data_IF_538874888508
#
_entry.id   IF_538874888508
#
_cell.length_a   1.000
_cell.length_b   1.000
_cell.length_c   1.000
_cell.angle_alpha   90.00
_cell.angle_beta   90.00
_cell.angle_gamma   90.00
#
_symmetry.space_group_name_H-M   'P 1'
#
loop_
_entity.id
_entity.type
_entity.pdbx_description
1 polymer ?
#
# COMPACT_ATOMS: atom_id res chain seq x y z
N UNK A 1 -25.05 -29.01 -26.57
CA UNK A 1 -24.33 -28.26 -25.97
C UNK A 1 -24.92 -27.17 -25.62
N UNK A 2 -25.49 -27.24 -24.27
CA UNK A 2 -26.81 -25.78 -23.85
C UNK A 2 -26.53 -25.38 -22.66
N UNK A 3 -25.37 -26.52 -22.10
CA UNK A 3 -25.55 -26.02 -20.33
C UNK A 3 -24.17 -25.07 -19.74
N UNK A 4 -23.59 -24.28 -20.49
CA UNK A 4 -22.28 -24.02 -19.95
C UNK A 4 -22.30 -22.32 -20.51
N UNK A 5 -23.34 -22.13 -20.31
CA UNK A 5 -23.26 -20.35 -20.20
C UNK A 5 -23.93 -19.85 -18.64
N UNK A 6 -23.38 -18.69 -17.47
CA UNK A 6 -23.39 -18.62 -17.19
C UNK A 6 -24.31 -17.52 -16.86
N UNK A 7 -25.64 -17.31 -16.57
CA UNK A 7 -26.47 -16.02 -16.56
C UNK A 7 -25.94 -15.09 -15.73
N UNK A 8 -25.95 -13.96 -15.74
CA UNK A 8 -25.59 -12.79 -14.97
C UNK A 8 -26.42 -12.36 -13.89
N UNK A 9 -27.27 -12.94 -13.88
CA UNK A 9 -28.74 -13.05 -13.08
C UNK A 9 -28.29 -13.77 -11.32
N UNK A 10 -27.50 -14.35 -11.02
CA UNK A 10 -27.11 -15.37 -10.34
C UNK A 10 -26.71 -14.52 -8.81
N UNK A 11 -27.30 -15.14 -7.47
CA UNK A 11 -26.89 -14.62 -6.40
C UNK A 11 -26.01 -14.82 -5.87
N UNK A 12 -25.26 -14.09 -4.70
CA UNK A 12 -24.34 -14.60 -4.27
C UNK A 12 -23.96 -15.69 -4.39
N UNK A 13 -25.25 -16.31 -3.27
CA UNK A 13 -24.54 -17.77 -2.77
C UNK A 13 -25.19 -18.86 -3.74
N UNK A 14 -25.69 -18.72 -4.86
CA UNK A 14 -25.60 -19.30 -5.94
C UNK A 14 -24.45 -19.01 -7.01
N UNK A 15 -24.27 -17.97 -7.01
CA UNK A 15 -22.48 -18.01 -7.51
C UNK A 15 -21.40 -18.39 -7.16
N UNK A 16 -21.74 -18.29 -5.73
CA UNK A 16 -20.51 -19.26 -4.67
C UNK A 16 -20.77 -20.58 -4.64
N UNK A 17 -21.64 -21.25 -4.65
CA UNK A 17 -22.41 -22.53 -5.18
C UNK A 17 -21.91 -23.31 -6.23
N UNK A 18 -22.00 -22.47 -7.52
CA UNK A 18 -21.84 -22.70 -8.50
C UNK A 18 -20.23 -22.52 -8.92
N UNK A 19 -19.07 -21.60 -8.27
CA UNK A 19 -17.87 -21.54 -8.58
C UNK A 19 -16.81 -21.92 -7.51
N UNK A 20 -17.54 -22.45 -6.47
CA UNK A 20 -16.35 -22.76 -5.23
C UNK A 20 -15.52 -23.96 -6.03
N UNK A 21 -16.56 -25.40 -6.44
CA UNK A 21 -16.05 -26.54 -6.64
C UNK A 21 -14.99 -26.23 -8.17
N UNK A 22 -15.12 -24.96 -9.04
CA UNK A 22 -14.53 -25.09 -9.92
C UNK A 22 -12.91 -24.26 -9.53
N UNK A 23 -13.14 -23.43 -8.46
CA UNK A 23 -11.94 -22.26 -7.81
C UNK A 23 -11.44 -23.17 -6.92
N UNK A 24 -11.40 -24.53 -6.09
CA UNK A 24 -11.13 -25.56 -5.48
C UNK A 24 -10.60 -26.15 -6.49
N UNK A 25 -10.91 -26.71 -7.28
CA UNK A 25 -10.42 -27.57 -8.68
C UNK A 25 -9.35 -27.02 -8.95
N UNK A 26 -9.47 -25.94 -9.64
CA UNK A 26 -8.36 -24.35 -10.00
C UNK A 26 -6.69 -24.79 -9.24
N UNK A 27 -7.46 -24.27 -7.95
CA UNK A 27 -6.18 -24.25 -6.53
C UNK A 27 -5.65 -25.38 -6.36
N UNK A 28 -6.25 -26.26 -6.44
CA UNK A 28 -5.56 -27.84 -6.44
C UNK A 28 -4.57 -28.21 -7.23
N UNK A 29 -4.54 -27.73 -8.75
CA UNK A 29 -3.80 -27.68 -9.43
C UNK A 29 -2.80 -26.70 -10.23
N UNK A 30 -2.99 -25.61 -9.19
CA UNK A 30 -1.93 -24.47 -9.00
C UNK A 30 -0.55 -25.01 -8.77
N UNK A 31 0.28 -25.20 -9.51
CA UNK A 31 2.14 -25.61 -8.73
C UNK A 31 2.28 -24.37 -7.69
N UNK A 32 2.90 -24.69 -6.60
CA UNK A 32 3.33 -23.84 -5.61
C UNK A 32 4.56 -22.92 -6.19
N UNK A 33 5.20 -23.85 -6.94
CA UNK A 33 5.79 -22.39 -8.10
C UNK A 33 5.47 -21.97 -9.08
N UNK A 34 4.63 -21.33 -9.38
CA UNK A 34 4.33 -20.40 -10.79
C UNK A 34 5.53 -19.34 -11.59
N UNK A 35 6.21 -21.01 -12.01
CA UNK A 35 6.75 -19.57 -13.20
C UNK A 35 5.98 -19.76 -14.31
N UNK A 36 5.84 -18.49 -14.58
CA UNK A 36 4.88 -18.14 -15.18
C UNK A 36 5.70 -18.05 -16.71
N UNK A 37 5.72 -19.38 -17.53
CA UNK A 37 6.72 -18.78 -18.88
C UNK A 37 5.99 -18.32 -19.97
N UNK A 38 6.42 -16.62 -19.70
CA UNK A 38 6.26 -15.80 -20.35
C UNK A 38 6.35 -16.36 -22.25
N UNK A 39 5.77 -16.12 -23.02
CA UNK A 39 6.17 -16.17 -24.38
C UNK A 39 7.29 -15.69 -24.35
N UNK A 40 8.29 -16.74 -25.24
CA UNK A 40 9.59 -15.60 -25.58
C UNK A 40 9.07 -15.02 -27.42
N UNK A 41 9.25 -13.69 -27.75
CA UNK A 41 8.95 -12.75 -28.80
C UNK A 41 10.07 -12.54 -29.30
N UNK A 42 10.56 -12.11 -30.27
CA UNK A 42 11.48 -11.94 -31.44
C UNK A 42 12.71 -10.64 -30.74
N UNK A 43 11.80 -9.81 -29.74
CA UNK A 43 12.36 -8.45 -28.70
C UNK A 43 13.14 -9.24 -27.60
N UNK A 44 12.85 -10.28 -26.95
CA UNK A 44 13.17 -11.45 -26.00
C UNK A 44 14.46 -11.84 -26.11
N UNK A 45 14.66 -12.80 -27.66
CA UNK A 45 15.68 -13.09 -28.27
C UNK A 45 16.96 -11.96 -28.62
N UNK A 46 16.42 -11.10 -28.99
CA UNK A 46 17.28 -9.59 -29.99
C UNK A 46 17.67 -9.21 -28.23
N UNK A 47 16.86 -9.03 -26.95
CA UNK A 47 17.76 -8.74 -25.74
C UNK A 47 19.03 -9.89 -25.42
N UNK A 48 18.51 -11.18 -25.42
CA UNK A 48 19.81 -11.85 -25.52
C UNK A 48 20.99 -11.86 -25.82
N UNK A 49 20.58 -11.91 -26.94
CA UNK A 49 21.89 -11.66 -28.58
C UNK A 49 22.29 -10.40 -28.19
N UNK A 50 21.75 -9.32 -27.93
CA UNK A 50 22.58 -8.30 -27.22
C UNK A 50 23.21 -8.31 -26.10
N UNK A 51 23.06 -8.88 -25.61
CA UNK A 51 23.41 -8.95 -23.78
C UNK A 51 22.90 -7.72 -23.25
N UNK A 52 21.07 -7.17 -23.41
CA UNK A 52 20.61 -6.73 -22.89
C UNK A 52 19.98 -7.08 -22.14
N UNK A 53 19.08 -5.99 -21.33
CA UNK A 53 17.69 -6.84 -20.07
C UNK A 53 16.66 -5.67 -20.48
N UNK A 54 15.75 -6.08 -21.03
CA UNK A 54 14.73 -4.77 -21.26
C UNK A 54 13.41 -5.01 -19.85
N UNK A 55 13.27 -3.36 -19.80
CA UNK A 55 12.87 -2.79 -18.81
C UNK A 55 11.31 -2.45 -19.21
N UNK A 56 10.17 -2.21 -18.30
CA UNK A 56 9.03 -1.80 -18.58
C UNK A 56 8.40 -1.01 -17.75
N UNK A 57 7.59 0.03 -17.86
CA UNK A 57 7.18 0.84 -16.96
C UNK A 57 5.83 0.00 -16.23
N UNK A 58 5.71 -0.01 -14.88
CA UNK A 58 4.07 -0.55 -14.69
C UNK A 58 2.99 -0.76 -15.20
N UNK A 59 2.97 0.67 -15.79
CA UNK A 59 1.73 0.88 -16.30
C UNK A 59 1.43 0.37 -17.52
N UNK A 60 3.10 -0.22 -18.55
CA UNK A 60 2.45 -0.42 -19.97
C UNK A 60 2.93 -2.60 -20.17
N UNK A 61 3.18 -2.78 -18.93
CA UNK A 61 3.12 -4.02 -18.12
C UNK A 61 1.56 -4.61 -19.23
N UNK A 62 2.02 -6.03 -19.63
CA UNK A 62 0.56 -6.61 -19.96
C UNK A 62 -0.61 -6.86 -19.42
N UNK A 63 -0.28 -6.78 -18.02
CA UNK A 63 -1.09 -7.20 -17.29
C UNK A 63 -0.79 -6.24 -15.63
N UNK A 64 -1.64 -4.77 -15.49
CA UNK A 64 -1.10 -3.80 -14.86
C UNK A 64 -1.42 -4.48 -12.86
N UNK A 65 -2.03 -5.46 -12.84
CA UNK A 65 -1.81 -6.28 -11.59
C UNK A 65 -0.42 -6.50 -11.04
N UNK A 66 0.33 -7.18 -12.44
CA UNK A 66 1.94 -7.41 -12.00
C UNK A 66 2.64 -6.31 -11.40
N UNK A 67 2.45 -5.55 -11.85
CA UNK A 67 3.08 -3.78 -10.74
C UNK A 67 2.26 -3.16 -10.23
N UNK A 68 0.91 -3.43 -9.82
CA UNK A 68 -0.05 -2.47 -8.81
C UNK A 68 0.85 -2.68 -8.10
N UNK A 69 0.95 -1.67 -6.67
CA UNK A 69 1.06 -1.40 -5.44
C UNK A 69 0.51 -2.04 -4.54
N UNK A 70 0.63 -2.48 -3.49
CA UNK A 70 -0.26 -2.94 -2.76
C UNK A 70 -0.06 -2.48 -1.53
N UNK A 71 -0.96 -1.61 -0.43
CA UNK A 71 -0.95 -0.60 0.36
C UNK A 71 -2.03 -1.19 1.32
N UNK A 72 -1.34 -1.55 2.63
CA UNK A 72 -2.11 -2.49 3.60
C UNK A 72 -2.30 -0.88 4.39
N UNK A 73 -3.43 -0.19 3.92
CA UNK A 73 -3.66 1.33 4.34
C UNK A 73 -4.34 0.82 5.94
N UNK A 74 -4.58 -0.05 6.62
CA UNK A 74 -4.92 -0.94 7.82
C UNK A 74 -3.71 -0.60 8.49
N UNK A 75 -2.85 -1.44 8.11
CA UNK A 75 -1.47 -1.47 9.38
C UNK A 75 -0.74 -0.14 9.16
N UNK A 76 -0.51 0.72 7.74
CA UNK A 76 -0.24 2.29 7.81
C UNK A 76 -1.04 2.90 9.07
N UNK A 77 -2.51 3.00 8.77
CA UNK A 77 -2.92 4.05 9.55
C UNK A 77 -2.45 3.17 11.25
N UNK A 78 -2.42 1.95 11.49
CA UNK A 78 -2.84 1.88 12.81
C UNK A 78 -0.63 2.40 13.49
N UNK A 79 -0.21 2.36 12.45
CA UNK A 79 1.18 2.44 12.84
C UNK A 79 1.61 4.13 13.19
N UNK A 80 0.98 4.74 12.33
CA UNK A 80 0.90 6.35 12.95
C UNK A 80 0.03 6.62 13.59
N UNK A 81 -1.48 5.97 13.88
CA UNK A 81 -1.81 6.30 15.17
C UNK A 81 -1.20 6.00 16.43
N UNK A 82 -0.19 5.13 16.25
CA UNK A 82 0.61 4.68 17.43
C UNK A 82 1.33 5.40 17.78
N UNK A 83 1.88 5.93 16.48
CA UNK A 83 3.09 7.15 16.73
C UNK A 83 2.75 8.26 17.20
N UNK A 84 1.53 8.62 17.04
CA UNK A 84 0.50 9.92 17.32
C UNK A 84 0.11 9.78 19.16
N UNK A 85 -0.02 8.55 19.38
CA UNK A 85 -0.15 8.14 20.43
C UNK A 85 0.68 8.29 21.89
N UNK A 86 2.05 7.50 21.01
CA UNK A 86 3.50 7.96 21.65
C UNK A 86 3.85 9.39 21.90
N UNK A 87 3.54 10.46 20.77
CA UNK A 87 3.98 11.63 20.88
C UNK A 87 2.95 12.52 22.31
N UNK A 88 1.87 12.06 21.71
CA UNK A 88 1.03 13.01 22.73
C UNK A 88 1.38 12.40 24.57
N UNK A 89 1.50 11.10 24.69
CA UNK A 89 2.32 10.72 25.98
C UNK A 89 3.69 11.67 26.64
N UNK A 90 4.17 12.29 25.63
CA UNK A 90 5.85 12.42 25.50
C UNK A 90 5.89 14.08 25.52
N UNK A 91 4.65 14.59 25.07
CA UNK A 91 4.76 15.73 24.49
C UNK A 91 3.84 16.65 26.17
N UNK A 92 3.01 16.12 26.96
CA UNK A 92 3.24 16.14 28.15
C UNK A 92 4.17 16.92 29.43
N UNK A 93 5.11 16.27 28.91
CA UNK A 93 6.74 15.73 29.45
C UNK A 93 7.74 16.98 28.94
N UNK A 94 7.91 18.07 28.24
CA UNK A 94 8.56 18.37 27.55
C UNK A 94 10.07 17.65 27.14
N UNK A 95 9.84 16.53 26.28
CA UNK A 95 11.30 15.53 26.18
C UNK A 95 11.54 16.42 24.72
N UNK A 96 13.18 16.02 24.66
CA UNK A 96 14.01 16.13 23.60
C UNK A 96 13.95 15.46 22.62
N UNK A 97 14.27 14.85 21.05
CA UNK A 97 14.27 14.18 20.18
C UNK A 97 15.11 13.21 20.48
N UNK A 98 16.00 13.28 21.27
CA UNK A 98 16.69 11.80 21.18
C UNK A 98 16.36 11.06 22.31
N UNK A 99 15.08 11.57 22.91
CA UNK A 99 14.29 10.58 24.00
C UNK A 99 13.13 10.33 23.33
N UNK A 100 12.34 10.58 22.27
CA UNK A 100 11.55 10.27 21.46
C UNK A 100 11.54 8.76 21.14
N UNK A 101 10.90 7.70 21.29
CA UNK A 101 10.49 6.65 20.35
C UNK A 101 10.74 6.44 19.34
N UNK A 102 11.72 5.76 19.02
CA UNK A 102 12.38 5.28 17.48
C UNK A 102 10.98 5.24 16.41
N UNK A 103 9.73 4.28 16.82
CA UNK A 103 8.68 4.85 15.84
C UNK A 103 8.41 6.26 15.75
N UNK A 104 7.94 6.78 16.39
CA UNK A 104 7.47 8.14 16.37
C UNK A 104 9.01 9.37 15.65
N UNK A 105 10.28 8.60 15.98
CA UNK A 105 11.46 9.52 14.78
C UNK A 105 11.28 8.83 13.45
N UNK A 106 10.79 7.66 13.17
CA UNK A 106 10.60 6.91 11.95
C UNK A 106 9.70 7.19 10.78
N UNK A 107 8.51 7.73 11.77
CA UNK A 107 7.24 8.87 10.56
C UNK A 107 6.88 9.77 10.32
N UNK A 108 7.94 10.65 11.38
CA UNK A 108 7.47 11.95 11.32
C UNK A 108 8.97 12.34 10.99
N UNK A 109 9.67 13.46 10.39
CA UNK A 109 10.97 14.08 10.00
C UNK A 109 10.80 15.07 11.02
N UNK A 110 12.17 15.14 11.82
CA UNK A 110 12.58 15.86 12.65
C UNK A 110 12.02 17.45 12.52
N UNK A 111 12.37 18.24 11.56
CA UNK A 111 12.04 19.50 10.89
C UNK A 111 9.99 19.55 11.74
N UNK A 112 9.55 18.31 11.02
CA UNK A 112 8.18 18.68 11.24
C UNK A 112 7.81 18.58 12.61
N UNK A 113 8.51 17.24 13.71
CA UNK A 113 8.49 17.70 15.10
C UNK A 113 9.12 18.65 15.54
N UNK A 114 10.11 19.12 15.60
CA UNK A 114 10.36 20.60 16.09
C UNK A 114 9.40 21.86 16.06
N UNK A 115 8.48 21.69 14.80
CA UNK A 115 7.48 22.45 14.48
C UNK A 115 6.09 21.77 15.37
N UNK A 116 5.72 20.76 15.84
CA UNK A 116 4.86 19.82 16.12
C UNK A 116 4.77 21.03 17.96
N UNK A 117 6.45 20.30 18.34
CA UNK A 117 7.01 20.50 19.82
C UNK A 117 6.89 22.13 19.76
N UNK A 118 7.00 23.00 19.02
CA UNK A 118 6.75 24.86 19.32
C UNK A 118 5.62 25.22 19.08
N UNK A 119 4.64 24.26 18.11
CA UNK A 119 2.92 24.48 18.29
C UNK A 119 2.65 24.31 19.49
N UNK A 120 2.72 23.18 20.50
CA UNK A 120 2.12 22.63 21.47
C UNK A 120 3.04 23.14 22.66
N UNK A 121 4.00 23.73 23.07
CA UNK A 121 4.69 24.49 23.86
C UNK A 121 3.57 25.31 24.80
N UNK A 122 3.07 26.30 23.92
CA UNK A 122 1.55 27.29 24.51
C UNK A 122 0.34 26.73 24.46
N UNK A 123 -0.15 25.27 24.29
CA UNK A 123 -1.21 25.22 23.96
C UNK A 123 -1.77 24.40 25.74
N UNK A 124 -3.11 25.06 26.12
CA UNK A 124 -3.76 24.28 27.26
C UNK A 124 -3.95 22.57 26.96
N UNK A 125 -4.06 22.22 28.52
CA UNK A 125 -4.57 20.79 28.06
C UNK A 125 -5.69 19.95 27.73
N UNK A 126 -6.42 21.02 27.43
CA UNK A 126 -7.73 20.86 27.33
C UNK A 126 -7.50 21.24 25.32
N UNK A 127 -6.91 22.14 24.86
CA UNK A 127 -6.67 22.78 23.73
C UNK A 127 -6.06 21.80 22.84
N UNK A 128 -5.14 20.72 23.91
CA UNK A 128 -4.15 19.41 23.34
C UNK A 128 -4.64 18.48 22.66
N UNK A 129 -5.65 17.77 23.73
CA UNK A 129 -6.56 17.08 23.36
C UNK A 129 -7.37 17.23 21.78
N UNK A 130 -7.79 18.63 21.56
CA UNK A 130 -8.58 18.94 20.18
C UNK A 130 -7.56 19.28 19.11
N UNK A 131 -6.48 19.35 19.45
CA UNK A 131 -5.38 18.89 18.55
C UNK A 131 -4.81 18.21 18.41
N UNK A 132 -4.95 16.88 19.17
CA UNK A 132 -4.46 15.29 18.71
C UNK A 132 -5.39 14.49 17.61
N UNK A 133 -6.69 15.06 18.00
CA UNK A 133 -7.78 14.91 17.33
C UNK A 133 -7.54 15.30 16.18
N UNK A 134 -8.03 16.57 15.86
CA UNK A 134 -7.18 17.12 14.06
C UNK A 134 -6.22 16.81 13.40
N UNK A 135 -5.24 16.13 14.28
CA UNK A 135 -3.74 15.66 13.55
C UNK A 135 -3.73 14.03 13.23
N UNK A 136 -5.03 14.01 13.79
CA UNK A 136 -5.15 12.48 13.77
C UNK A 136 -6.03 12.21 12.89
N UNK A 137 -7.04 13.01 12.30
CA UNK A 137 -8.41 12.98 11.25
C UNK A 137 -7.93 13.81 9.86
N UNK A 138 -6.13 14.42 10.30
CA UNK A 138 -5.60 14.71 8.72
C UNK A 138 -5.07 13.67 8.25
N UNK A 139 -4.56 13.10 9.50
CA UNK A 139 -3.54 11.76 9.34
C UNK A 139 -3.99 10.79 8.32
N UNK A 140 -5.50 10.25 8.73
CA UNK A 140 -5.99 9.70 7.90
C UNK A 140 -6.55 10.17 6.58
N UNK A 141 -6.89 10.98 6.95
CA UNK A 141 -7.45 11.93 5.44
C UNK A 141 -5.96 12.24 4.30
N UNK A 142 -4.94 12.21 4.70
CA UNK A 142 -3.51 12.59 3.90
C UNK A 142 -3.42 11.07 3.09
N UNK A 143 -3.54 10.27 4.64
CA UNK A 143 -3.65 8.77 3.74
C UNK A 143 -4.50 8.45 2.94
N UNK A 144 -5.41 8.59 2.82
CA UNK A 144 -6.39 8.40 1.81
C UNK A 144 -6.06 9.03 0.78
N UNK A 145 -5.43 10.13 1.05
CA UNK A 145 -5.67 11.18 -0.82
C UNK A 145 -4.81 10.82 -1.44
N UNK A 146 -3.31 10.41 -0.37
CA UNK A 146 -2.06 10.28 -1.01
C UNK A 146 -1.22 8.48 -1.84
N UNK A 147 -2.51 7.82 -1.02
CA UNK A 147 -2.06 6.28 -1.44
C UNK A 147 -2.35 5.82 -3.06
N UNK A 148 -3.37 6.52 -3.81
CA UNK A 148 -3.36 6.53 -4.82
C UNK A 148 -2.45 7.31 -5.86
N UNK A 149 -2.22 8.45 -5.18
CA UNK A 149 -1.15 9.56 -5.73
C UNK A 149 0.30 8.52 -6.01
N UNK A 150 0.40 7.94 -4.56
CA UNK A 150 1.76 7.30 -4.90
C UNK A 150 1.98 6.02 -5.74
N UNK A 151 0.82 5.41 -5.88
CA UNK A 151 0.53 4.11 -6.48
C UNK A 151 0.62 4.37 -8.00
N UNK A 152 -0.01 5.88 -8.48
CA UNK A 152 0.02 6.45 -10.22
C UNK A 152 1.89 6.36 -10.07
N UNK A 153 2.37 6.96 -9.67
CA UNK A 153 3.72 7.89 -9.34
C UNK A 153 4.70 6.60 -9.54
N UNK A 154 4.75 5.78 -8.82
CA UNK A 154 5.01 4.35 -8.92
C UNK A 154 4.78 3.57 -9.97
N UNK A 155 4.02 3.52 -10.64
CA UNK A 155 3.82 2.99 -11.62
C UNK A 155 4.32 3.39 -13.23
N UNK A 156 4.42 4.85 -12.73
CA UNK A 156 4.61 5.42 -13.66
C UNK A 156 6.41 5.77 -14.26
N UNK A 157 7.14 5.46 -12.75
CA UNK A 157 7.76 5.65 -12.76
C UNK A 157 8.58 4.41 -12.95
N UNK A 158 8.75 3.74 -11.77
CA UNK A 158 9.41 2.28 -11.60
C UNK A 158 9.39 1.38 -13.08
N UNK A 159 10.81 0.94 -13.08
CA UNK A 159 10.71 0.18 -14.49
C UNK A 159 10.89 -1.07 -14.02
N UNK A 160 10.60 -2.12 -14.24
CA UNK A 160 10.44 -3.63 -13.90
C UNK A 160 11.05 -4.66 -15.30
N UNK A 161 12.15 -5.54 -14.85
CA UNK A 161 12.46 -6.52 -15.95
C UNK A 161 11.56 -7.07 -16.39
N UNK A 162 11.09 -7.38 -17.50
CA UNK A 162 10.03 -7.76 -18.35
C UNK A 162 10.63 -9.18 -19.25
#
# INVERSE_FOLDING_TARGET
MNDTALQGSLSNEEYNRLYKPLLDGIQSMIPPMLFRYRSCNELSLQALWDDKIWLSKGNVMNDDYDALLYFDKAKITAHVLQAINEFSRLASRKVSWEELPQIVQHFFPREILCQMMEAIAHITVGDMESYLRHFEAFSRNAIKAYSPKISVLTQNTLKFAC
#
